data_IF_888206179095
#
_entry.id   IF_888206179095
#
_cell.length_a   1.000
_cell.length_b   1.000
_cell.length_c   1.000
_cell.angle_alpha   90.00
_cell.angle_beta   90.00
_cell.angle_gamma   90.00
#
_symmetry.space_group_name_H-M   'P 1'
#
loop_
_entity.id
_entity.type
_entity.pdbx_description
1 polymer ?
#
# COMPACT_ATOMS: atom_id res chain seq x y z
N UNK A 1 29.19 1.89 -37.90
CA UNK A 1 28.13 1.16 -36.98
C UNK A 1 29.17 -0.05 -35.99
N UNK A 2 29.56 0.47 -34.57
CA UNK A 2 30.15 -0.48 -33.23
C UNK A 2 30.14 -1.74 -33.16
N UNK A 3 30.21 -2.85 -33.71
CA UNK A 3 29.89 -3.91 -32.94
C UNK A 3 30.96 -3.89 -31.53
N UNK A 4 29.74 -3.83 -30.58
CA UNK A 4 30.11 -4.41 -29.50
C UNK A 4 30.03 -5.72 -28.84
N UNK A 5 31.52 -6.31 -29.60
CA UNK A 5 31.86 -7.77 -28.97
C UNK A 5 31.46 -7.56 -27.30
N UNK A 6 30.32 -7.88 -26.68
CA UNK A 6 30.20 -8.80 -25.69
C UNK A 6 30.92 -9.92 -25.35
N UNK A 7 31.85 -9.33 -24.34
CA UNK A 7 32.75 -10.61 -24.00
C UNK A 7 31.62 -11.30 -22.54
N UNK A 8 31.54 -12.28 -23.14
CA UNK A 8 30.68 -13.65 -22.23
C UNK A 8 31.60 -13.87 -20.93
N UNK A 9 31.74 -13.99 -20.05
CA UNK A 9 32.12 -15.00 -19.20
C UNK A 9 31.75 -16.21 -19.01
N UNK A 10 32.32 -17.19 -19.97
CA UNK A 10 32.18 -18.71 -20.66
C UNK A 10 32.98 -19.27 -18.78
N UNK A 11 32.26 -19.60 -18.09
CA UNK A 11 32.42 -20.70 -16.82
C UNK A 11 32.98 -21.79 -17.39
N UNK A 12 33.89 -22.57 -17.80
CA UNK A 12 34.20 -23.79 -18.74
C UNK A 12 34.62 -24.68 -17.31
N UNK A 13 33.54 -25.80 -16.86
CA UNK A 13 33.85 -26.89 -16.22
C UNK A 13 34.22 -28.15 -17.03
N UNK A 14 35.30 -28.69 -17.17
CA UNK A 14 36.27 -29.62 -18.06
C UNK A 14 35.91 -31.34 -17.17
N UNK A 15 35.40 -31.92 -17.21
CA UNK A 15 35.17 -33.18 -16.43
C UNK A 15 35.85 -34.28 -17.49
N UNK A 16 37.00 -35.48 -16.98
CA UNK A 16 37.92 -36.26 -17.82
C UNK A 16 37.35 -37.77 -17.20
N UNK A 17 36.58 -38.42 -17.59
CA UNK A 17 36.69 -39.86 -17.07
C UNK A 17 37.74 -40.48 -17.82
N UNK A 18 38.87 -41.01 -16.70
CA UNK A 18 39.71 -42.05 -17.34
C UNK A 18 39.29 -43.60 -16.70
N UNK A 19 39.27 -44.60 -17.97
CA UNK A 19 38.89 -45.87 -17.83
C UNK A 19 40.83 -46.48 -17.49
N UNK A 20 40.53 -46.95 -16.57
CA UNK A 20 42.04 -47.63 -16.93
C UNK A 20 41.46 -49.56 -16.71
N UNK A 21 41.60 -49.96 -17.44
CA UNK A 21 41.41 -51.42 -17.58
C UNK A 21 42.97 -52.22 -17.81
N UNK A 22 43.53 -52.82 -16.41
CA UNK A 22 44.66 -53.67 -16.17
C UNK A 22 44.25 -54.90 -16.74
N UNK A 23 44.98 -55.29 -17.76
CA UNK A 23 46.03 -56.59 -17.65
C UNK A 23 46.55 -56.96 -18.87
N UNK A 24 47.64 -57.98 -18.85
CA UNK A 24 48.61 -58.14 -19.70
C UNK A 24 48.06 -59.46 -20.68
N UNK A 25 48.32 -58.94 -21.82
CA UNK A 25 48.29 -59.81 -22.42
C UNK A 25 48.28 -59.32 -24.34
N UNK A 26 49.33 -59.50 -25.00
CA UNK A 26 49.52 -59.58 -26.35
C UNK A 26 48.67 -58.42 -27.54
N UNK A 27 50.21 -57.60 -27.90
CA UNK A 27 49.51 -55.99 -28.21
C UNK A 27 49.31 -56.49 -29.92
N UNK A 28 47.90 -55.84 -30.01
CA UNK A 28 46.82 -55.70 -30.81
C UNK A 28 47.28 -54.01 -30.87
N UNK A 29 46.90 -53.56 -31.77
CA UNK A 29 47.00 -51.86 -31.58
C UNK A 29 45.68 -51.71 -31.05
N UNK A 30 45.48 -50.87 -30.00
CA UNK A 30 44.70 -50.60 -29.50
C UNK A 30 43.31 -49.44 -30.39
N UNK A 31 42.33 -50.27 -30.15
CA UNK A 31 41.02 -49.34 -30.89
C UNK A 31 41.67 -47.68 -30.17
N UNK A 32 41.32 -46.93 -31.48
CA UNK A 32 41.39 -45.32 -31.35
C UNK A 32 40.69 -44.87 -29.90
N UNK A 33 41.15 -44.66 -29.18
CA UNK A 33 40.02 -44.28 -28.01
C UNK A 33 39.73 -42.65 -28.51
N UNK A 34 38.78 -42.61 -28.62
CA UNK A 34 37.72 -41.16 -29.20
C UNK A 34 37.07 -40.97 -27.75
N UNK A 35 37.86 -39.97 -27.19
CA UNK A 35 37.58 -39.01 -25.85
C UNK A 35 36.49 -38.28 -26.27
N UNK A 36 35.03 -38.78 -26.39
CA UNK A 36 33.83 -37.63 -26.03
C UNK A 36 34.46 -36.53 -25.31
N UNK A 37 34.77 -35.11 -25.89
CA UNK A 37 34.77 -34.07 -24.76
C UNK A 37 33.19 -33.40 -25.01
N UNK A 38 32.37 -33.55 -24.14
CA UNK A 38 31.01 -32.64 -23.42
C UNK A 38 31.32 -31.40 -23.24
N UNK A 39 31.36 -30.35 -23.99
CA UNK A 39 31.58 -29.23 -23.64
C UNK A 39 30.13 -28.42 -23.75
N UNK A 40 29.35 -28.30 -22.15
CA UNK A 40 28.38 -27.35 -21.67
C UNK A 40 28.62 -26.52 -21.63
N UNK A 41 28.09 -25.48 -22.28
CA UNK A 41 27.89 -23.73 -21.86
C UNK A 41 26.47 -23.06 -21.63
N UNK A 42 26.41 -22.39 -20.31
CA UNK A 42 25.02 -22.48 -19.70
C UNK A 42 25.00 -20.90 -20.13
N UNK A 43 23.54 -20.42 -20.94
CA UNK A 43 23.43 -18.99 -20.94
C UNK A 43 22.62 -18.48 -20.09
N UNK A 44 23.00 -17.35 -19.18
CA UNK A 44 22.34 -16.65 -18.46
C UNK A 44 20.27 -16.16 -18.68
N UNK A 45 19.78 -16.63 -17.47
CA UNK A 45 18.00 -16.52 -17.78
C UNK A 45 18.48 -14.61 -17.74
N UNK A 46 17.09 -13.91 -18.63
CA UNK A 46 16.83 -13.01 -18.56
C UNK A 46 16.29 -12.67 -17.07
N UNK A 47 16.48 -11.64 -16.15
CA UNK A 47 15.77 -11.62 -14.73
C UNK A 47 15.66 -10.19 -14.75
N UNK A 48 14.64 -9.89 -13.56
CA UNK A 48 14.11 -8.26 -13.14
C UNK A 48 13.86 -8.46 -11.89
N UNK A 49 14.91 -7.95 -10.80
CA UNK A 49 14.74 -7.97 -9.44
C UNK A 49 14.27 -6.24 -9.07
N UNK A 50 13.18 -6.72 -8.22
CA UNK A 50 12.16 -5.72 -8.05
C UNK A 50 12.74 -5.37 -6.32
N UNK A 51 12.97 -4.15 -5.99
CA UNK A 51 13.41 -3.70 -4.56
C UNK A 51 12.76 -2.32 -3.87
N UNK A 52 12.66 -2.69 -2.48
CA UNK A 52 11.77 -1.29 -1.86
C UNK A 52 10.99 -1.40 -1.16
N UNK A 53 10.28 -0.77 -0.27
CA UNK A 53 9.37 -0.84 0.85
C UNK A 53 8.47 -0.51 0.89
N UNK A 54 7.59 -1.42 1.99
CA UNK A 54 6.48 -2.04 2.42
C UNK A 54 6.50 -2.06 4.05
N UNK A 55 5.29 -1.55 4.33
CA UNK A 55 4.82 -2.29 5.85
C UNK A 55 5.59 -3.48 6.45
N UNK A 56 6.29 -3.76 7.00
CA UNK A 56 6.96 -4.95 7.95
C UNK A 56 6.21 -6.06 7.95
N UNK A 57 6.92 -7.08 7.50
CA UNK A 57 6.29 -8.62 7.78
C UNK A 57 4.77 -8.68 6.59
N UNK A 58 4.90 -8.05 5.75
CA UNK A 58 3.40 -7.44 4.68
C UNK A 58 3.90 -8.94 3.58
N UNK A 59 2.71 -8.94 2.90
CA UNK A 59 3.25 -9.95 1.32
C UNK A 59 3.38 -8.99 -0.08
N UNK A 60 4.18 -9.00 -0.65
CA UNK A 60 4.05 -8.25 -1.72
C UNK A 60 3.73 -8.93 -2.93
N UNK A 61 3.15 -8.72 -3.94
CA UNK A 61 2.51 -9.41 -5.15
C UNK A 61 2.98 -8.77 -6.14
N UNK A 62 3.94 -9.13 -7.20
CA UNK A 62 4.39 -8.91 -8.40
C UNK A 62 3.47 -9.34 -9.51
N UNK A 63 3.00 -8.58 -10.39
CA UNK A 63 2.21 -9.17 -11.57
C UNK A 63 3.17 -8.45 -12.86
N UNK A 64 2.93 -9.09 -13.81
CA UNK A 64 3.23 -8.74 -15.49
C UNK A 64 1.78 -8.66 -15.94
N UNK A 65 1.10 -7.41 -16.64
CA UNK A 65 0.18 -7.12 -16.96
C UNK A 65 -1.16 -7.65 -15.98
N UNK A 66 -1.65 -8.79 -16.00
CA UNK A 66 -2.87 -9.74 -15.04
C UNK A 66 -2.03 -10.58 -14.24
N UNK A 67 -0.99 -10.98 -14.80
CA UNK A 67 -0.65 -12.37 -14.22
C UNK A 67 0.28 -12.24 -13.14
N UNK A 68 0.21 -12.76 -12.15
CA UNK A 68 0.95 -13.23 -10.99
C UNK A 68 2.33 -13.87 -11.04
N UNK A 69 3.60 -13.29 -11.29
CA UNK A 69 4.80 -13.39 -11.33
C UNK A 69 5.66 -13.73 -10.04
N UNK A 70 4.65 -13.29 -9.29
CA UNK A 70 5.69 -14.05 -8.15
C UNK A 70 5.50 -12.68 -6.83
N UNK A 71 5.87 -13.13 -5.39
CA UNK A 71 5.34 -12.90 -4.52
C UNK A 71 6.80 -12.66 -2.88
N UNK A 72 6.40 -12.31 -2.64
CA UNK A 72 7.79 -12.06 -2.08
C UNK A 72 7.57 -11.41 -0.12
N UNK A 73 7.97 -11.71 1.00
CA UNK A 73 7.28 -11.05 2.08
C UNK A 73 8.45 -9.86 2.36
N UNK A 74 8.29 -8.63 3.18
CA UNK A 74 8.86 -7.72 4.03
C UNK A 74 9.96 -8.06 5.22
N UNK A 75 11.15 -8.04 5.17
CA UNK A 75 11.44 -8.03 6.33
C UNK A 75 11.54 -7.15 7.55
N UNK A 76 11.71 -7.29 8.42
CA UNK A 76 11.08 -6.27 10.19
C UNK A 76 11.64 -4.79 9.76
N UNK A 77 12.29 -4.46 9.13
CA UNK A 77 13.01 -2.97 8.21
C UNK A 77 11.35 -2.36 7.03
N UNK A 78 10.87 -3.03 6.46
CA UNK A 78 9.89 -2.91 5.77
C UNK A 78 10.56 -2.98 4.27
N UNK A 79 11.84 -3.82 4.12
CA UNK A 79 12.62 -3.84 2.90
C UNK A 79 12.11 -5.18 2.38
N UNK A 80 11.92 -5.35 0.64
CA UNK A 80 12.01 -5.99 0.13
C UNK A 80 12.59 -6.52 -1.21
N UNK A 81 12.95 -7.83 -1.56
CA UNK A 81 13.85 -7.42 -2.64
C UNK A 81 13.26 -9.00 -3.02
N UNK A 82 13.19 -9.39 -4.65
CA UNK A 82 12.52 -10.37 -5.36
C UNK A 82 12.91 -10.08 -6.77
N UNK A 83 13.22 -11.12 -7.37
CA UNK A 83 13.75 -11.81 -8.50
C UNK A 83 12.97 -12.61 -8.75
N UNK A 84 12.45 -12.38 -10.23
CA UNK A 84 12.06 -13.07 -11.13
C UNK A 84 12.61 -13.26 -12.77
N UNK A 85 12.44 -14.41 -12.89
CA UNK A 85 12.88 -14.52 -14.88
C UNK A 85 11.93 -14.48 -15.66
N UNK A 86 11.72 -13.63 -16.68
CA UNK A 86 11.15 -13.26 -17.37
C UNK A 86 11.24 -13.58 -19.29
N UNK A 87 11.12 -12.93 -20.10
CA UNK A 87 11.76 -13.12 -21.55
C UNK A 87 12.16 -11.82 -22.09
N UNK A 88 12.80 -11.60 -22.59
CA UNK A 88 13.89 -10.39 -23.11
C UNK A 88 12.45 -9.47 -23.99
N UNK A 89 12.46 -8.38 -23.86
CA UNK A 89 11.42 -6.96 -24.33
C UNK A 89 10.80 -6.27 -23.42
N UNK A 90 10.00 -5.49 -23.97
CA UNK A 90 9.11 -4.74 -23.05
C UNK A 90 8.13 -5.25 -22.71
N UNK A 91 7.79 -4.66 -21.06
CA UNK A 91 7.20 -5.70 -20.31
C UNK A 91 6.57 -4.28 -19.08
N UNK A 92 5.02 -4.43 -18.88
CA UNK A 92 4.23 -3.64 -18.12
C UNK A 92 4.39 -4.21 -16.68
N UNK A 93 4.67 -4.20 -15.62
CA UNK A 93 4.55 -4.48 -13.76
C UNK A 93 3.65 -4.03 -13.37
N UNK A 94 3.27 -4.26 -12.62
CA UNK A 94 2.58 -3.36 -11.50
C UNK A 94 3.19 -4.59 -9.79
N UNK A 95 2.69 -3.59 -8.75
CA UNK A 95 3.16 -4.22 -7.66
C UNK A 95 2.09 -3.64 -6.49
N UNK A 96 1.54 -4.92 -5.45
CA UNK A 96 0.46 -4.42 -4.37
C UNK A 96 1.58 -5.29 -3.40
N UNK A 97 0.69 -4.57 -2.32
CA UNK A 97 0.94 -5.87 -0.89
C UNK A 97 -0.38 -5.51 -0.38
N UNK A 98 -0.32 -6.84 0.53
CA UNK A 98 -1.76 -7.54 1.35
C UNK A 98 -0.65 -7.25 2.72
N UNK A 99 -1.48 -6.13 3.65
CA UNK A 99 -0.87 -5.98 5.35
C UNK A 99 -1.23 -7.13 6.23
N UNK A 100 -0.57 -6.91 7.33
CA UNK A 100 -0.61 -8.26 8.55
C UNK A 100 -2.34 -8.06 8.85
N UNK A 101 -3.18 -7.23 8.40
CA UNK A 101 -4.77 -6.84 9.16
C UNK A 101 -5.38 -7.46 7.32
N UNK A 102 -4.66 -8.18 6.35
CA UNK A 102 -5.25 -8.60 4.93
C UNK A 102 -5.74 -8.10 4.21
N UNK A 103 -5.67 -6.10 4.53
CA UNK A 103 -5.84 -5.36 3.80
C UNK A 103 -4.96 -4.74 2.52
N UNK A 104 -5.08 -4.98 1.37
CA UNK A 104 -4.27 -4.15 0.20
C UNK A 104 -4.40 -3.28 -0.23
N UNK A 105 -3.01 -2.55 -1.15
CA UNK A 105 -3.02 -1.23 -1.98
C UNK A 105 -3.48 -1.36 -3.51
N UNK A 106 -3.83 -0.32 -3.72
CA UNK A 106 -3.41 -0.08 -5.11
C UNK A 106 -2.48 -0.36 -6.02
N UNK A 107 -2.45 -0.93 -7.27
CA UNK A 107 -1.45 -1.29 -8.27
C UNK A 107 -0.20 0.00 -7.91
N UNK A 108 1.01 -0.13 -8.09
CA UNK A 108 2.24 0.47 -8.27
C UNK A 108 2.81 0.32 -9.85
N UNK A 109 2.74 1.05 -11.03
CA UNK A 109 2.76 0.38 -11.92
C UNK A 109 4.39 0.75 -12.23
N UNK A 110 4.87 0.24 -13.47
CA UNK A 110 6.43 0.04 -14.38
C UNK A 110 5.81 -0.02 -15.45
N UNK A 111 5.59 0.41 -16.58
CA UNK A 111 4.84 0.18 -17.78
C UNK A 111 6.55 0.42 -18.44
N UNK A 112 6.36 -0.31 -19.88
CA UNK A 112 7.48 -0.30 -20.60
C UNK A 112 9.10 -0.47 -20.46
N UNK A 113 8.90 -1.34 -19.44
CA UNK A 113 10.43 -1.75 -18.72
C UNK A 113 10.82 -2.49 -19.80
N UNK A 114 11.98 -2.01 -20.62
CA UNK A 114 12.92 -3.28 -21.67
C UNK A 114 13.80 -3.62 -20.19
N UNK A 115 13.60 -5.17 -20.77
CA UNK A 115 14.41 -6.32 -20.36
C UNK A 115 15.31 -7.16 -21.79
N UNK A 116 16.96 -6.79 -21.44
CA UNK A 116 17.70 -7.02 -22.48
C UNK A 116 18.01 -8.43 -22.17
N UNK A 117 17.87 -9.27 -23.25
CA UNK A 117 18.70 -10.62 -22.72
C UNK A 117 19.56 -11.28 -21.98
N UNK A 118 19.18 -11.79 -21.28
CA UNK A 118 20.65 -12.63 -20.10
C UNK A 118 21.19 -11.64 -19.43
N UNK A 119 20.75 -10.63 -19.16
CA UNK A 119 20.93 -9.70 -18.20
C UNK A 119 19.83 -9.38 -16.59
N UNK A 120 20.52 -8.64 -15.98
CA UNK A 120 19.37 -8.78 -14.59
C UNK A 120 18.96 -7.46 -14.66
N UNK A 121 17.33 -6.74 -14.84
CA UNK A 121 16.84 -5.69 -14.43
C UNK A 121 16.64 -4.80 -13.28
N UNK A 122 17.37 -4.54 -12.25
CA UNK A 122 17.36 -3.51 -11.12
C UNK A 122 16.00 -2.47 -11.43
N UNK A 123 14.62 -2.81 -10.65
CA UNK A 123 13.76 -1.76 -10.68
C UNK A 123 13.78 -1.74 -8.84
N UNK A 124 14.18 -0.41 -8.62
CA UNK A 124 14.18 -0.20 -7.03
C UNK A 124 14.36 1.19 -7.06
N UNK A 125 14.28 1.22 -5.32
CA UNK A 125 13.48 2.55 -4.76
C UNK A 125 12.10 2.52 -4.92
N UNK A 126 11.34 1.67 -4.97
CA UNK A 126 9.66 1.23 -4.90
C UNK A 126 9.57 1.83 -3.68
N UNK A 127 8.60 2.51 -3.73
CA UNK A 127 8.07 3.24 -2.53
C UNK A 127 6.62 2.42 -2.53
N UNK A 128 6.22 1.75 -1.81
CA UNK A 128 4.27 1.30 -2.17
C UNK A 128 3.24 2.26 -0.71
N UNK A 129 2.35 2.20 -2.06
CA UNK A 129 1.55 3.39 -0.57
C UNK A 129 0.68 2.48 0.33
N UNK A 130 0.06 3.25 1.15
CA UNK A 130 -0.10 2.71 3.00
C UNK A 130 -1.38 2.10 2.53
N UNK A 131 -2.08 1.40 3.25
CA UNK A 131 -3.22 0.47 3.26
C UNK A 131 -4.20 1.70 4.70
N UNK A 132 -5.44 2.04 4.56
CA UNK A 132 -6.18 3.01 5.15
C UNK A 132 -7.44 2.09 5.44
N UNK A 133 -7.83 2.44 6.65
CA UNK A 133 -8.96 1.87 7.08
C UNK A 133 -10.54 2.85 8.33
N UNK A 134 -11.23 2.36 8.49
CA UNK A 134 -11.72 3.33 8.98
C UNK A 134 -12.14 2.48 11.14
N UNK A 135 -12.34 2.63 11.75
CA UNK A 135 -13.32 1.76 12.65
C UNK A 135 -14.33 1.90 12.77
N UNK A 136 -15.17 2.86 12.12
CA UNK A 136 -16.57 2.93 12.39
C UNK A 136 -17.30 4.07 10.98
N UNK A 137 -17.75 3.35 9.85
CA UNK A 137 -18.73 4.39 9.49
C UNK A 137 -20.08 3.54 9.24
N UNK A 138 -21.23 4.45 9.44
CA UNK A 138 -21.25 5.60 9.20
C UNK A 138 -20.72 6.19 10.92
N UNK A 139 -20.67 7.37 10.99
CA UNK A 139 -20.38 8.04 12.39
C UNK A 139 -21.82 9.41 12.62
N UNK A 140 -22.31 9.86 13.50
CA UNK A 140 -22.58 10.94 13.80
C UNK A 140 -21.99 12.09 13.74
N UNK A 141 -22.69 13.08 13.21
CA UNK A 141 -21.98 14.05 13.60
C UNK A 141 -21.36 14.61 15.22
N UNK A 142 -20.13 15.52 14.85
CA UNK A 142 -19.41 15.34 16.47
C UNK A 142 -18.75 14.08 17.14
N UNK A 143 -19.17 12.80 16.47
CA UNK A 143 -19.02 11.70 17.06
C UNK A 143 -16.97 11.44 16.46
N UNK A 144 -16.07 11.04 16.93
CA UNK A 144 -14.91 10.54 16.82
C UNK A 144 -14.90 9.69 15.70
N UNK A 145 -14.14 9.47 14.86
CA UNK A 145 -13.70 7.81 14.40
C UNK A 145 -12.05 7.88 14.31
N UNK A 146 -11.84 6.48 14.41
CA UNK A 146 -10.24 6.43 14.14
C UNK A 146 -9.99 5.88 12.77
N UNK A 147 -9.28 6.53 12.10
CA UNK A 147 -8.55 6.36 10.79
C UNK A 147 -7.10 5.38 10.52
N UNK A 148 -7.08 4.77 10.47
CA UNK A 148 -5.90 3.80 10.71
C UNK A 148 -5.47 2.79 9.49
N UNK A 149 -3.80 2.36 9.36
CA UNK A 149 -3.22 1.62 8.44
C UNK A 149 -2.45 1.50 8.59
N UNK A 150 -1.53 0.78 7.67
CA UNK A 150 -0.16 0.48 7.29
C UNK A 150 0.64 0.96 6.71
N UNK A 151 1.92 1.11 6.76
CA UNK A 151 2.95 1.45 5.70
C UNK A 151 4.29 1.42 6.14
N UNK A 152 5.11 2.10 4.82
CA UNK A 152 6.67 1.26 5.33
C UNK A 152 7.13 2.14 6.48
N UNK A 153 8.36 1.33 7.19
CA UNK A 153 8.65 1.83 8.54
C UNK A 153 9.77 2.81 8.09
N UNK A 154 9.76 3.68 8.64
CA UNK A 154 10.15 5.60 8.34
C UNK A 154 9.91 6.42 7.76
N UNK A 155 8.93 5.87 6.68
CA UNK A 155 8.23 6.69 5.57
C UNK A 155 6.96 7.84 6.78
N UNK A 156 6.74 8.96 6.13
CA UNK A 156 6.01 9.70 6.60
C UNK A 156 4.32 9.52 5.73
N UNK A 157 3.25 9.16 6.50
CA UNK A 157 1.90 9.19 6.07
C UNK A 157 1.48 10.38 6.36
N UNK A 158 0.54 10.79 5.05
CA UNK A 158 -0.12 12.25 4.76
C UNK A 158 -1.41 11.59 4.76
N UNK A 159 -2.31 12.17 5.36
CA UNK A 159 -3.56 11.43 5.15
C UNK A 159 -4.77 13.22 4.72
N UNK A 160 -5.49 12.76 3.88
CA UNK A 160 -6.27 13.78 3.60
C UNK A 160 -7.58 13.60 3.80
N UNK A 161 -8.25 14.76 3.71
CA UNK A 161 -9.76 14.90 4.08
C UNK A 161 -10.42 15.77 3.44
N UNK A 162 -11.12 15.37 2.47
CA UNK A 162 -11.96 15.96 1.04
C UNK A 162 -10.59 16.86 0.63
N UNK A 163 -9.97 16.27 -0.07
CA UNK A 163 -8.63 16.84 -0.60
C UNK A 163 -7.92 18.13 0.24
N UNK A 164 -7.94 17.71 1.70
CA UNK A 164 -7.17 18.73 2.82
C UNK A 164 -6.38 17.74 3.58
N UNK A 165 -5.27 18.23 3.67
CA UNK A 165 -4.46 17.26 4.39
C UNK A 165 -4.58 17.55 5.98
N UNK A 166 -5.01 16.52 6.84
CA UNK A 166 -5.27 16.33 8.22
C UNK A 166 -4.20 15.84 9.17
N UNK A 167 -3.44 14.96 8.70
CA UNK A 167 -2.82 14.38 9.50
C UNK A 167 -1.35 13.90 9.11
N UNK A 168 -0.25 14.47 9.09
CA UNK A 168 0.82 13.86 8.67
C UNK A 168 1.78 13.31 9.91
N UNK A 169 2.26 11.89 10.05
CA UNK A 169 3.21 11.57 11.19
C UNK A 169 4.15 10.49 9.92
N UNK A 170 5.11 10.25 10.96
CA UNK A 170 5.98 9.00 10.61
C UNK A 170 5.82 7.91 11.34
N UNK A 171 6.29 6.76 10.20
CA UNK A 171 5.44 5.47 10.58
C UNK A 171 6.64 4.83 11.17
N UNK A 172 6.21 4.19 12.41
CA UNK A 172 6.90 3.75 13.73
C UNK A 172 7.39 2.04 13.25
N UNK A 173 8.34 1.46 13.84
CA UNK A 173 8.97 0.56 13.86
C UNK A 173 7.50 -1.04 13.31
N UNK A 174 6.68 -0.48 14.06
CA UNK A 174 5.18 -1.65 14.20
C UNK A 174 4.73 -1.62 12.66
N UNK A 175 4.95 -0.69 12.38
CA UNK A 175 4.18 -0.32 10.74
C UNK A 175 3.03 0.31 10.59
N UNK A 176 2.25 0.12 11.68
CA UNK A 176 1.24 0.98 11.90
C UNK A 176 1.05 2.36 12.14
N UNK A 177 0.13 2.93 11.64
CA UNK A 177 -0.09 4.14 11.75
C UNK A 177 -2.23 4.39 12.35
N UNK A 178 -2.09 5.09 13.20
CA UNK A 178 -3.41 5.94 13.48
C UNK A 178 -3.21 7.16 13.54
N UNK A 179 -4.61 7.67 13.60
CA UNK A 179 -5.04 8.85 13.53
C UNK A 179 -6.39 9.38 13.37
N UNK A 180 -6.75 9.76 14.99
CA UNK A 180 -8.41 10.38 15.77
C UNK A 180 -9.25 11.21 14.86
N UNK A 181 -9.55 11.14 14.17
CA UNK A 181 -10.49 12.28 13.49
C UNK A 181 -11.76 12.26 14.15
N UNK A 182 -11.79 13.60 15.27
CA UNK A 182 -12.52 14.21 15.75
C UNK A 182 -13.79 15.61 14.95
N UNK A 183 -12.89 16.44 14.01
CA UNK A 183 -13.76 17.18 13.23
C UNK A 183 -13.20 17.59 11.90
N UNK A 184 -13.73 18.47 11.30
CA UNK A 184 -13.64 18.89 9.68
C UNK A 184 -13.84 18.45 8.59
N UNK A 185 -14.65 17.18 9.03
CA UNK A 185 -15.75 16.59 8.37
C UNK A 185 -17.00 17.34 8.05
N UNK A 186 -17.66 16.93 6.70
CA UNK A 186 -18.69 17.43 6.55
C UNK A 186 -20.00 16.41 6.74
N UNK A 187 -21.22 16.81 7.08
CA UNK A 187 -22.73 15.79 7.24
C UNK A 187 -22.50 15.34 6.10
N UNK A 188 -22.75 14.04 5.37
CA UNK A 188 -23.06 13.26 4.09
C UNK A 188 -21.37 12.68 4.05
N UNK A 189 -21.09 12.72 3.04
CA UNK A 189 -19.97 11.67 2.62
C UNK A 189 -18.85 12.72 2.74
N UNK A 190 -17.58 12.02 3.07
CA UNK A 190 -16.34 12.58 3.22
C UNK A 190 -15.65 11.51 3.11
N UNK A 191 -14.68 11.87 1.86
CA UNK A 191 -13.42 10.98 1.35
C UNK A 191 -12.02 11.10 1.81
N UNK A 192 -11.69 9.82 3.03
CA UNK A 192 -10.31 10.13 2.87
C UNK A 192 -9.02 8.88 2.11
N UNK A 193 -8.04 9.36 2.01
CA UNK A 193 -7.42 8.47 1.46
C UNK A 193 -5.82 9.38 2.22
N UNK A 194 -5.03 8.50 1.60
CA UNK A 194 -3.36 8.91 2.13
C UNK A 194 -2.09 8.37 1.46
N UNK A 195 -1.29 9.29 1.38
CA UNK A 195 0.33 8.73 0.57
C UNK A 195 1.31 9.11 2.02
N UNK A 196 2.59 7.86 0.79
CA UNK A 196 3.46 8.17 1.86
C UNK A 196 4.78 8.82 1.59
N UNK A 197 5.16 9.28 2.24
CA UNK A 197 7.00 10.15 1.90
C UNK A 197 7.77 9.61 2.46
N UNK A 198 9.11 9.94 2.29
CA UNK A 198 10.22 9.02 2.56
C UNK A 198 11.95 9.97 1.77
N UNK A 199 12.65 10.46 2.36
CA UNK A 199 13.81 10.75 2.42
C UNK A 199 14.40 10.40 0.90
N UNK A 200 14.98 11.11 -0.06
CA UNK A 200 15.66 10.05 -1.08
C UNK A 200 14.56 9.21 -2.22
N UNK A 201 13.54 9.28 -1.72
CA UNK A 201 12.47 8.45 -2.55
C UNK A 201 11.55 9.02 -3.25
N UNK A 202 10.98 8.82 -4.40
CA UNK A 202 9.57 9.03 -5.38
C UNK A 202 8.38 9.29 -4.00
N UNK A 203 7.75 10.31 -3.93
CA UNK A 203 6.31 9.69 -2.95
C UNK A 203 5.70 8.78 -3.94
N UNK A 204 4.97 7.64 -2.83
CA UNK A 204 4.00 6.23 -3.10
C UNK A 204 2.96 6.94 -4.12
N UNK A 205 2.17 6.50 -4.38
CA UNK A 205 0.49 6.40 -5.06
C UNK A 205 -0.75 6.86 -3.50
N UNK A 206 -1.43 7.50 -4.03
CA UNK A 206 -2.88 7.53 -3.37
C UNK A 206 -2.92 5.86 -2.48
N UNK A 207 -3.10 5.80 -1.31
CA UNK A 207 -3.89 4.33 -1.16
C UNK A 207 -5.10 4.56 -1.73
N UNK A 208 -5.83 3.02 -1.36
CA UNK A 208 -7.47 3.41 -2.13
C UNK A 208 -8.62 4.43 -0.82
N UNK A 209 -9.23 5.10 -1.37
CA UNK A 209 -10.05 6.05 -1.13
C UNK A 209 -11.00 5.92 0.23
N UNK A 210 -11.51 5.91 1.06
CA UNK A 210 -12.30 5.36 2.67
C UNK A 210 -13.66 6.15 2.48
N UNK A 211 -14.67 5.52 2.67
CA UNK A 211 -15.82 6.92 2.82
C UNK A 211 -16.10 6.65 4.02
N UNK A 212 -16.24 8.13 4.66
CA UNK A 212 -17.01 8.41 6.03
C UNK A 212 -17.83 8.82 6.06
N UNK A 213 -19.08 8.24 6.34
CA UNK A 213 -20.76 8.92 6.80
C UNK A 213 -20.55 9.39 7.36
N UNK A 214 -21.38 10.46 7.48
CA UNK A 214 -21.46 11.26 8.55
C UNK A 214 -22.92 11.81 8.58
N UNK A 215 -23.49 11.28 9.79
CA UNK A 215 -25.19 11.21 9.41
C UNK A 215 -25.19 12.98 10.33
N UNK A 216 -26.35 14.09 10.10
CA UNK A 216 -26.33 14.89 11.08
C UNK A 216 -26.79 14.37 12.46
N UNK A 217 -26.63 15.06 13.37
CA UNK A 217 -27.09 14.73 14.79
C UNK A 217 -28.84 14.55 15.25
N UNK A 218 -29.35 14.12 15.73
CA UNK A 218 -31.09 13.99 15.99
C UNK A 218 -31.55 15.51 16.26
N UNK A 219 -32.72 15.88 15.35
CA UNK A 219 -33.18 17.02 15.87
C UNK A 219 -33.40 17.10 17.34
N UNK A 220 -32.96 18.11 17.97
CA UNK A 220 -32.80 18.74 18.67
C UNK A 220 -31.56 18.74 20.12
N UNK A 221 -30.89 17.51 19.78
CA UNK A 221 -29.86 17.02 19.92
C UNK A 221 -28.47 17.73 19.61
N UNK A 222 -28.13 19.41 20.18
CA UNK A 222 -27.59 19.62 19.45
C UNK A 222 -25.81 20.12 20.33
N UNK A 223 -25.58 19.08 21.29
CA UNK A 223 -24.11 18.62 21.16
C UNK A 223 -24.26 17.37 20.83
N UNK A 224 -24.88 16.73 20.01
CA UNK A 224 -24.82 15.30 19.06
C UNK A 224 -24.46 14.36 20.12
N UNK A 225 -25.18 14.22 21.25
CA UNK A 225 -24.88 13.19 22.80
C UNK A 225 -24.81 11.88 22.59
N UNK A 226 -26.30 12.18 21.51
CA UNK A 226 -27.52 10.91 21.21
C UNK A 226 -28.85 11.30 22.51
N UNK A 227 -28.54 11.92 23.39
CA UNK A 227 -29.72 12.86 24.18
C UNK A 227 -29.96 14.01 23.77
N UNK A 228 -31.65 14.09 23.91
CA UNK A 228 -32.51 15.77 24.24
C UNK A 228 -31.87 16.06 25.78
N UNK A 229 -31.41 16.62 26.11
CA UNK A 229 -31.61 16.73 27.65
C UNK A 229 -31.18 17.96 28.27
N UNK A 230 -30.86 18.64 29.34
CA UNK A 230 -30.84 19.71 30.04
C UNK A 230 -29.28 20.24 29.71
N UNK A 231 -28.14 19.83 28.78
CA UNK A 231 -27.30 20.28 28.31
C UNK A 231 -27.74 21.01 26.72
N UNK A 232 -28.82 20.47 25.85
CA UNK A 232 -29.27 20.88 24.75
C UNK A 232 -29.65 21.91 25.16
N UNK A 233 -30.91 22.16 25.98
CA UNK A 233 -31.58 23.18 26.37
C UNK A 233 -30.77 24.46 26.97
N UNK A 234 -29.61 24.17 27.69
CA UNK A 234 -28.76 25.10 28.16
C UNK A 234 -27.94 25.39 26.42
N UNK A 235 -27.65 24.94 25.48
CA UNK A 235 -27.13 25.29 24.20
C UNK A 235 -27.55 26.20 23.72
N UNK A 236 -29.30 25.79 23.55
CA UNK A 236 -30.67 26.79 23.27
C UNK A 236 -30.84 27.73 23.59
N UNK A 237 -30.71 27.94 24.70
CA UNK A 237 -30.86 29.34 25.86
C UNK A 237 -29.63 30.20 25.36
N UNK A 238 -28.26 29.59 25.25
CA UNK A 238 -27.58 30.39 24.66
C UNK A 238 -27.29 31.17 23.30
N UNK A 239 -28.51 30.22 22.18
CA UNK A 239 -28.37 31.04 21.05
C UNK A 239 -29.94 31.60 20.93
N UNK A 240 -30.87 31.99 22.31
CA UNK A 240 -32.29 32.54 22.38
C UNK A 240 -32.06 34.25 21.62
N UNK A 241 -32.70 34.11 20.42
CA UNK A 241 -32.94 35.54 19.85
C UNK A 241 -32.23 35.18 18.49
N UNK A 242 -31.12 34.20 18.68
CA UNK A 242 -29.98 34.16 17.11
C UNK A 242 -30.98 33.79 16.31
N UNK A 243 -29.47 34.11 15.09
CA UNK A 243 -30.27 32.58 13.66
C UNK A 243 -28.87 31.79 13.40
N UNK A 244 -28.80 31.24 14.93
CA UNK A 244 -28.06 30.09 14.94
C UNK A 244 -28.54 28.79 14.06
N UNK A 245 -28.46 28.19 12.87
CA UNK A 245 -28.62 27.22 11.99
C UNK A 245 -28.73 25.69 12.80
N UNK A 246 -27.98 25.44 14.16
CA UNK A 246 -28.00 24.30 14.50
C UNK A 246 -29.08 24.06 15.59
N UNK A 247 -29.09 25.35 16.41
CA UNK A 247 -29.86 25.56 17.76
C UNK A 247 -31.24 26.32 16.73
N UNK A 248 -31.76 26.66 15.18
CA UNK A 248 -32.95 26.83 15.03
C UNK A 248 -33.91 25.81 14.09
N UNK A 249 -34.54 24.81 14.87
CA UNK A 249 -34.62 23.02 14.86
C UNK A 249 -36.00 23.10 13.91
N UNK A 250 -36.55 24.24 13.73
CA UNK A 250 -37.82 24.58 12.86
C UNK A 250 -37.50 25.72 11.44
N UNK A 251 -36.19 25.60 11.37
CA UNK A 251 -35.46 26.22 10.33
C UNK A 251 -35.95 27.77 10.04
N UNK A 252 -36.83 28.54 11.18
CA UNK A 252 -37.47 30.05 10.88
C UNK A 252 -36.89 31.29 11.01
N UNK A 253 -35.89 31.17 10.74
CA UNK A 253 -34.62 32.36 11.16
C UNK A 253 -34.51 32.69 12.62
N UNK A 254 -35.37 32.22 13.74
CA UNK A 254 -34.89 32.98 14.76
C UNK A 254 -35.00 31.34 15.97
N UNK A 255 -34.08 31.48 16.44
CA UNK A 255 -33.94 30.65 18.39
C UNK A 255 -35.55 30.97 18.68
N UNK A 256 -36.23 30.51 19.62
CA UNK A 256 -36.90 31.01 20.53
C UNK A 256 -38.43 29.97 21.15
N UNK A 257 -39.53 30.39 21.18
CA UNK A 257 -40.33 29.56 21.77
C UNK A 257 -40.71 28.15 21.32
N UNK A 258 -40.55 28.38 19.62
CA UNK A 258 -40.74 26.83 18.99
C UNK A 258 -40.12 26.23 19.24
N UNK A 259 -38.39 26.22 18.55
CA UNK A 259 -37.46 25.69 19.09
C UNK A 259 -37.54 24.72 20.45
N UNK A 260 -37.69 25.55 21.45
CA UNK A 260 -37.87 25.25 22.52
C UNK A 260 -39.22 23.83 22.73
N UNK A 261 -39.86 24.54 21.96
CA UNK A 261 -41.51 23.07 22.02
C UNK A 261 -41.13 22.25 21.25
N UNK A 262 -40.28 22.14 20.29
CA UNK A 262 -39.47 21.19 19.97
C UNK A 262 -39.05 20.49 20.55
N UNK A 263 -37.91 21.07 21.16
CA UNK A 263 -37.23 20.23 21.71
C UNK A 263 -37.96 19.96 23.16
N UNK A 264 -38.13 19.95 23.67
CA UNK A 264 -39.03 19.58 24.87
C UNK A 264 -40.24 18.01 24.60
N UNK A 265 -40.58 18.32 22.96
CA UNK A 265 -40.92 17.48 22.42
C UNK A 265 -40.12 15.52 22.19
N UNK A 266 -39.03 16.65 22.09
CA UNK A 266 -37.68 15.29 21.56
C UNK A 266 -37.32 15.37 22.84
N UNK A 267 -37.44 15.70 23.55
CA UNK A 267 -36.70 15.40 24.96
C UNK A 267 -36.54 13.96 25.33
N UNK A 268 -35.07 13.34 25.83
CA UNK A 268 -35.14 12.05 26.24
C UNK A 268 -33.89 12.14 27.52
N UNK A 269 -34.48 11.66 27.80
CA UNK A 269 -33.86 11.24 30.05
C UNK A 269 -32.48 10.41 29.81
#
# INVERSE_FOLDING_TARGET
>A
MIKKIFCLYLSISVSLLFFLVGTRQARADPPPVEAQVTITATVPETTVTFSGFAPASSTVTLKEGVVVIGTTTTNPSGVFTRTVVSSSGLHDFSLYYTDTAGRTTPETYFNGTNLPPHVDTPISNIHLPPTIALSKSPISQGESVLVFGQGAPGSTVHVFLNGGEKFSAVVGGGSDWLFTLSSGYNVGANSLYAYLTRAGLSDSVNSFTVNLQVNPCKRSDLNCDGYVNLTDFSILLYWWGSNNETADTNDDGVVGLIDFSIMMFDWTD
#
